data_IF_408462928750
#
_entry.id   IF_408462928750
#
_cell.length_a   1.000
_cell.length_b   1.000
_cell.length_c   1.000
_cell.angle_alpha   90.00
_cell.angle_beta   90.00
_cell.angle_gamma   90.00
#
_symmetry.space_group_name_H-M   'P 1'
#
loop_
_entity.id
_entity.type
_entity.pdbx_description
1 polymer ?
#
# COMPACT_ATOMS: atom_id res chain seq x y z
N UNK A 1 34.76 -34.28 -52.70
CA UNK A 1 34.50 -33.41 -51.07
C UNK A 1 33.65 -31.95 -50.77
N UNK A 2 32.80 -31.92 -51.13
CA UNK A 2 31.80 -32.35 -50.24
C UNK A 2 31.67 -32.10 -48.80
N UNK A 3 30.77 -30.57 -48.45
CA UNK A 3 29.28 -31.02 -48.71
C UNK A 3 29.01 -31.92 -47.27
N UNK A 4 28.83 -30.70 -46.21
CA UNK A 4 26.33 -30.80 -45.47
C UNK A 4 26.82 -29.88 -44.42
N UNK A 5 25.64 -29.05 -44.69
CA UNK A 5 24.66 -28.24 -43.87
C UNK A 5 24.13 -28.95 -42.63
N UNK A 6 23.83 -28.35 -41.55
CA UNK A 6 22.42 -28.73 -41.03
C UNK A 6 21.78 -27.47 -40.18
N UNK A 7 20.41 -27.07 -39.96
CA UNK A 7 19.83 -26.24 -39.61
C UNK A 7 19.13 -26.82 -38.24
N UNK A 8 18.94 -25.80 -37.16
CA UNK A 8 17.80 -26.12 -36.82
C UNK A 8 17.95 -26.64 -34.66
N UNK A 9 17.53 -25.43 -34.26
CA UNK A 9 17.38 -25.48 -32.62
C UNK A 9 16.83 -24.14 -31.66
N UNK A 10 15.26 -24.37 -32.02
CA UNK A 10 14.39 -23.85 -30.96
C UNK A 10 14.56 -24.57 -29.93
N UNK A 11 14.56 -23.91 -28.86
CA UNK A 11 14.29 -23.93 -27.44
C UNK A 11 12.83 -23.76 -26.95
N UNK A 12 11.78 -24.17 -27.15
CA UNK A 12 10.75 -24.02 -26.17
C UNK A 12 11.08 -23.65 -24.90
N UNK A 13 10.02 -22.66 -24.27
CA UNK A 13 9.46 -22.22 -22.76
C UNK A 13 10.47 -23.46 -22.22
N UNK A 14 11.54 -22.59 -21.00
CA UNK A 14 11.40 -22.78 -19.62
C UNK A 14 10.82 -21.77 -19.11
N UNK A 15 9.52 -22.19 -18.63
CA UNK A 15 8.52 -21.46 -17.56
C UNK A 15 9.14 -22.24 -16.54
N UNK A 16 10.44 -22.12 -15.80
CA UNK A 16 10.85 -22.55 -14.41
C UNK A 16 9.54 -21.78 -13.33
N UNK A 17 8.65 -22.07 -13.41
CA UNK A 17 7.35 -21.58 -12.41
C UNK A 17 8.51 -21.94 -10.98
N UNK A 18 8.64 -20.72 -10.11
CA UNK A 18 8.89 -20.25 -8.83
C UNK A 18 8.89 -21.33 -7.98
N UNK A 19 9.51 -22.11 -6.87
CA UNK A 19 9.35 -22.88 -6.11
C UNK A 19 8.27 -22.31 -5.07
N UNK A 20 7.25 -22.94 -4.78
CA UNK A 20 6.33 -22.66 -4.15
C UNK A 20 5.76 -23.92 -3.04
N UNK A 21 6.04 -23.64 -1.91
CA UNK A 21 5.53 -24.80 -1.01
C UNK A 21 4.21 -24.25 -0.69
N UNK A 22 2.78 -24.66 -1.19
CA UNK A 22 1.48 -24.62 -0.28
C UNK A 22 1.67 -25.36 1.03
N UNK A 23 1.71 -24.72 2.62
CA UNK A 23 1.62 -25.48 3.66
C UNK A 23 0.38 -24.99 4.03
N UNK A 24 -0.41 -25.84 4.93
CA UNK A 24 -2.11 -25.20 5.02
C UNK A 24 -2.18 -24.41 5.86
N UNK A 25 -2.76 -23.63 5.93
CA UNK A 25 -3.10 -22.55 6.70
C UNK A 25 -3.22 -22.62 8.59
N UNK A 26 -3.81 -24.07 8.17
CA UNK A 26 -4.31 -24.56 9.76
C UNK A 26 -3.31 -24.95 11.12
N UNK A 27 -1.72 -24.91 10.53
CA UNK A 27 -0.90 -25.59 11.19
C UNK A 27 -0.18 -24.14 11.84
N UNK A 28 -0.02 -22.98 10.58
CA UNK A 28 0.23 -21.51 10.92
C UNK A 28 -0.72 -20.95 11.91
N UNK A 29 -1.92 -21.06 11.78
CA UNK A 29 -2.51 -20.46 13.06
C UNK A 29 -2.81 -21.05 14.12
N UNK A 30 -1.78 -22.38 14.09
CA UNK A 30 -2.30 -23.01 15.41
C UNK A 30 -0.76 -22.51 16.47
N UNK A 31 0.26 -22.04 15.83
CA UNK A 31 1.24 -21.97 16.86
C UNK A 31 1.79 -20.42 16.89
N UNK A 32 1.58 -19.56 15.95
CA UNK A 32 1.68 -18.04 16.48
C UNK A 32 0.12 -17.32 16.34
N UNK A 33 -0.82 -17.37 15.93
CA UNK A 33 -2.23 -17.10 15.95
C UNK A 33 -2.38 -15.69 15.08
N UNK A 34 -3.23 -15.29 14.29
CA UNK A 34 -3.21 -14.24 13.43
C UNK A 34 -3.08 -12.64 14.43
N UNK A 35 -4.13 -12.65 15.61
CA UNK A 35 -3.95 -12.20 16.97
C UNK A 35 -2.11 -11.51 17.03
N UNK A 36 -1.18 -12.35 17.28
CA UNK A 36 -0.23 -12.05 17.62
C UNK A 36 0.54 -11.05 16.84
N UNK A 37 0.26 -11.88 15.30
CA UNK A 37 0.76 -10.79 14.00
C UNK A 37 -0.19 -9.18 13.85
N UNK A 38 -1.54 -9.52 14.25
CA UNK A 38 -1.67 -7.98 14.23
C UNK A 38 -1.28 -6.96 15.68
N UNK A 39 -1.09 -7.97 16.89
CA UNK A 39 -0.63 -6.76 17.79
C UNK A 39 1.00 -6.57 17.45
N UNK A 40 1.83 -7.00 16.86
CA UNK A 40 3.34 -6.94 16.20
C UNK A 40 3.21 -5.70 15.65
N UNK A 41 2.33 -6.05 14.71
CA UNK A 41 2.49 -4.90 13.58
C UNK A 41 1.18 -3.76 13.78
N UNK A 42 0.65 -3.33 14.70
CA UNK A 42 -0.44 -2.58 15.50
C UNK A 42 0.59 -1.97 16.27
N UNK A 43 1.45 -2.70 17.10
CA UNK A 43 2.63 -2.41 17.95
C UNK A 43 3.47 -0.95 17.55
N UNK A 44 4.14 -2.05 16.85
CA UNK A 44 5.48 -1.46 15.82
C UNK A 44 4.78 0.11 15.07
N UNK A 45 3.50 0.04 14.58
CA UNK A 45 3.24 1.38 13.92
C UNK A 45 2.73 2.36 15.34
N UNK A 46 2.45 1.98 16.27
CA UNK A 46 1.96 2.99 17.22
C UNK A 46 3.39 3.22 17.93
N UNK A 47 4.46 2.82 18.08
CA UNK A 47 5.98 2.72 18.74
C UNK A 47 6.16 3.92 17.76
N UNK A 48 6.00 3.60 16.36
CA UNK A 48 6.92 4.48 15.07
C UNK A 48 6.10 6.23 15.59
N UNK A 49 4.93 5.94 15.76
CA UNK A 49 3.83 7.67 15.55
C UNK A 49 3.87 8.03 16.61
N UNK A 50 4.31 7.24 18.05
CA UNK A 50 4.23 8.09 19.30
C UNK A 50 3.18 7.66 20.17
N UNK A 51 2.37 6.80 19.70
CA UNK A 51 0.84 6.18 20.74
C UNK A 51 -0.17 6.94 20.06
N UNK A 52 -0.59 7.04 18.71
CA UNK A 52 -1.33 8.12 18.52
C UNK A 52 -2.49 7.27 18.50
N UNK A 53 -2.81 6.10 18.14
CA UNK A 53 -4.34 5.52 17.61
C UNK A 53 -4.63 4.67 19.09
N UNK A 54 -5.73 4.25 19.04
CA UNK A 54 -6.17 3.27 20.12
C UNK A 54 -5.56 2.40 20.41
N UNK A 55 -5.41 2.36 21.90
CA UNK A 55 -5.26 0.34 21.77
C UNK A 55 -5.90 -0.47 21.00
N UNK A 56 -5.51 -0.65 20.02
CA UNK A 56 -5.57 -2.01 19.26
C UNK A 56 -5.95 -3.24 19.90
N UNK A 57 -7.01 -3.84 19.98
CA UNK A 57 -7.81 -5.24 20.39
C UNK A 57 -6.52 -6.01 19.33
N UNK A 58 -5.98 -7.15 20.10
CA UNK A 58 -5.67 -8.00 18.66
C UNK A 58 -6.39 -8.37 17.57
N UNK A 59 -6.55 -8.15 16.77
CA UNK A 59 -7.54 -8.99 15.71
C UNK A 59 -7.46 -10.10 15.69
N UNK A 60 -8.70 -10.92 16.02
CA UNK A 60 -8.54 -12.61 15.61
C UNK A 60 -9.10 -12.60 14.13
N UNK A 61 -8.58 -13.83 13.43
CA UNK A 61 -9.05 -14.40 12.31
C UNK A 61 -10.58 -14.39 12.75
N UNK A 62 -11.53 -14.01 12.98
CA UNK A 62 -13.13 -14.41 13.24
C UNK A 62 -13.08 -12.86 12.60
N UNK A 63 -12.52 -12.03 13.53
CA UNK A 63 -12.91 -10.68 13.53
C UNK A 63 -12.66 -10.27 11.95
N UNK A 64 -11.15 -10.66 11.40
CA UNK A 64 -10.14 -9.92 10.13
C UNK A 64 -12.02 -10.65 9.49
N UNK A 65 -12.80 -11.45 9.31
CA UNK A 65 -12.81 -12.26 8.36
C UNK A 65 -14.82 -11.58 8.46
N UNK A 66 -15.31 -11.03 9.34
CA UNK A 66 -15.86 -10.45 10.11
C UNK A 66 -15.96 -8.64 9.19
N UNK A 67 -14.97 -8.25 9.68
CA UNK A 67 -14.47 -7.34 8.74
C UNK A 67 -15.06 -7.24 7.27
N UNK A 68 -14.60 -8.31 7.01
CA UNK A 68 -14.43 -8.54 4.89
C UNK A 68 -16.24 -8.50 4.59
N UNK A 69 -16.92 -9.21 5.45
CA UNK A 69 -18.34 -9.73 5.38
C UNK A 69 -18.66 -8.09 5.23
N UNK A 70 -18.45 -7.48 6.49
CA UNK A 70 -19.16 -6.04 6.59
C UNK A 70 -19.15 -5.09 5.39
N UNK A 71 -17.51 -5.48 4.77
CA UNK A 71 -17.61 -4.21 3.96
C UNK A 71 -18.18 -5.15 2.54
N UNK A 72 -18.22 -6.11 2.14
CA UNK A 72 -18.86 -6.58 1.07
C UNK A 72 -20.51 -6.44 1.37
N UNK A 73 -20.97 -6.91 1.81
CA UNK A 73 -22.56 -6.64 2.46
C UNK A 73 -22.28 -4.77 1.98
N UNK A 74 -21.65 -4.25 2.55
CA UNK A 74 -21.92 -2.28 2.09
C UNK A 74 -21.50 -2.18 1.20
N UNK A 75 -20.87 -2.29 0.49
CA UNK A 75 -20.06 -2.07 -0.82
C UNK A 75 -20.99 -2.96 -2.12
N UNK A 76 -21.02 -4.19 -1.96
CA UNK A 76 -20.83 -5.20 -2.76
C UNK A 76 -19.57 -5.34 -3.65
N UNK A 77 -18.65 -4.85 -3.14
CA UNK A 77 -17.11 -5.65 -3.45
C UNK A 77 -16.58 -6.43 -2.50
N UNK A 78 -15.78 -7.45 -3.20
CA UNK A 78 -14.91 -8.81 -2.44
C UNK A 78 -13.67 -8.10 -2.12
N UNK A 79 -13.79 -7.44 -0.66
CA UNK A 79 -12.38 -7.59 -0.63
C UNK A 79 -12.18 -8.95 0.22
N UNK A 80 -10.27 -8.49 0.00
CA UNK A 80 -9.69 -9.61 0.95
C UNK A 80 -7.91 -9.00 1.80
N UNK A 81 -7.41 -9.23 2.80
CA UNK A 81 -6.40 -8.74 3.06
C UNK A 81 -5.48 -10.12 2.97
N UNK A 82 -4.53 -9.29 2.38
CA UNK A 82 -3.06 -9.52 1.96
C UNK A 82 -1.94 -9.41 2.44
N UNK A 83 -1.58 -10.57 3.52
CA UNK A 83 -0.14 -10.19 4.55
C UNK A 83 0.90 -10.30 3.71
N UNK A 84 2.15 -9.87 3.78
CA UNK A 84 3.46 -9.88 2.65
C UNK A 84 4.34 -9.61 3.77
N UNK A 85 4.93 -10.39 4.24
CA UNK A 85 5.92 -11.01 5.33
C UNK A 85 7.23 -11.93 4.97
N UNK A 86 8.33 -11.10 5.84
CA UNK A 86 9.54 -12.06 5.43
C UNK A 86 9.61 -13.08 7.14
N UNK A 87 9.47 -14.42 6.56
CA UNK A 87 9.64 -15.64 7.67
C UNK A 87 11.10 -14.97 8.44
N UNK A 88 10.61 -14.66 9.94
CA UNK A 88 12.02 -14.62 10.69
C UNK A 88 12.98 -16.05 11.67
N UNK A 89 11.59 -17.15 11.28
CA UNK A 89 12.23 -18.71 12.01
C UNK A 89 13.78 -18.98 11.20
N UNK A 90 13.76 -18.52 9.64
CA UNK A 90 14.68 -19.44 9.09
C UNK A 90 16.31 -18.54 9.89
N UNK A 91 16.47 -18.91 10.89
CA UNK A 91 17.85 -17.88 11.30
C UNK A 91 18.77 -19.14 11.92
N UNK A 92 18.40 -20.31 12.18
CA UNK A 92 19.01 -21.45 12.49
C UNK A 92 19.86 -22.58 11.79
N UNK A 93 20.16 -22.37 10.59
CA UNK A 93 21.41 -23.00 9.95
C UNK A 93 22.08 -22.24 8.90
N UNK A 94 23.05 -22.37 8.48
CA UNK A 94 23.56 -21.51 7.46
C UNK A 94 23.18 -21.49 5.73
N UNK A 95 23.30 -19.80 5.76
CA UNK A 95 22.58 -19.27 4.29
C UNK A 95 21.05 -18.90 4.40
N UNK A 96 21.04 -17.53 4.79
CA UNK A 96 20.18 -16.50 4.56
C UNK A 96 18.73 -17.37 3.42
N UNK A 97 17.85 -18.37 3.74
CA UNK A 97 16.34 -18.47 3.32
C UNK A 97 15.60 -17.84 3.74
N UNK A 98 15.38 -16.67 4.17
CA UNK A 98 14.16 -15.70 4.49
C UNK A 98 13.22 -15.82 3.48
N UNK A 99 12.38 -16.84 3.08
CA UNK A 99 11.12 -16.73 2.41
C UNK A 99 10.12 -15.89 2.72
N UNK A 100 9.64 -15.52 1.64
CA UNK A 100 7.77 -14.33 1.78
C UNK A 100 7.14 -14.90 1.74
N UNK A 101 6.64 -14.92 2.69
CA UNK A 101 5.24 -15.56 2.97
C UNK A 101 4.08 -14.72 2.85
N UNK A 102 2.87 -15.29 2.25
CA UNK A 102 1.72 -14.52 1.50
C UNK A 102 0.92 -15.04 2.80
N UNK A 103 -0.08 -14.47 3.50
CA UNK A 103 -1.21 -15.01 4.08
C UNK A 103 -2.38 -14.30 3.53
N UNK A 104 -3.09 -15.06 2.71
CA UNK A 104 -4.48 -14.46 2.04
C UNK A 104 -5.49 -14.78 2.98
N UNK A 105 -6.54 -13.77 3.61
CA UNK A 105 -7.85 -14.31 3.94
C UNK A 105 -8.94 -13.61 3.30
N UNK A 106 -9.73 -13.69 3.09
CA UNK A 106 -11.12 -13.68 2.02
C UNK A 106 -12.21 -14.11 3.32
N UNK A 107 -13.19 -12.98 3.14
CA UNK A 107 -14.37 -13.01 3.47
C UNK A 107 -14.72 -15.05 4.41
N UNK A 108 -14.98 -15.98 3.58
CA UNK A 108 -15.46 -17.51 3.63
C UNK A 108 -14.23 -18.02 3.04
N UNK A 109 -14.11 -19.27 3.45
CA UNK A 109 -13.13 -20.23 3.03
C UNK A 109 -11.98 -20.63 4.30
N UNK A 110 -11.04 -20.95 4.27
CA UNK A 110 -9.49 -21.10 5.22
C UNK A 110 -8.93 -20.16 4.52
N UNK A 111 -8.19 -19.72 5.48
CA UNK A 111 -7.11 -18.66 5.32
C UNK A 111 -5.56 -19.54 4.28
N UNK A 112 -4.99 -18.87 3.44
CA UNK A 112 -4.27 -19.87 2.53
C UNK A 112 -2.69 -18.96 3.07
N UNK A 113 -1.78 -19.96 3.10
CA UNK A 113 -0.50 -19.37 2.99
C UNK A 113 0.57 -19.73 2.76
N UNK A 114 0.96 -19.12 1.63
CA UNK A 114 1.93 -19.56 0.55
C UNK A 114 3.82 -18.90 1.09
N UNK A 115 3.86 -19.76 0.81
CA UNK A 115 6.08 -19.69 0.91
C UNK A 115 6.72 -19.71 -0.17
N UNK A 116 6.80 -18.35 -0.48
CA UNK A 116 7.73 -17.92 -1.48
C UNK A 116 9.18 -18.54 -1.14
N UNK A 117 9.73 -19.40 -1.29
CA UNK A 117 11.18 -19.70 -1.49
C UNK A 117 12.18 -19.28 -1.92
N UNK A 118 11.73 -18.69 -3.03
CA UNK A 118 12.98 -18.13 -3.84
C UNK A 118 13.05 -16.38 -3.77
N UNK A 119 12.12 -15.92 -2.95
CA UNK A 119 11.74 -14.59 -2.62
C UNK A 119 12.95 -14.37 -1.32
N UNK A 120 14.47 -14.34 -1.56
CA UNK A 120 14.96 -13.81 -0.50
C UNK A 120 15.11 -12.51 -0.10
N UNK A 121 14.97 -11.76 0.66
CA UNK A 121 14.64 -10.61 1.46
C UNK A 121 14.98 -9.48 1.34
N UNK A 122 16.68 -9.81 0.90
CA UNK A 122 17.40 -8.42 0.41
C UNK A 122 17.24 -8.35 -1.17
N UNK A 123 16.55 -9.79 -1.70
CA UNK A 123 16.59 -9.49 -3.27
C UNK A 123 14.94 -8.65 -3.61
N UNK A 124 14.18 -9.12 -2.62
CA UNK A 124 12.59 -8.11 -2.62
C UNK A 124 13.02 -7.25 -2.72
N UNK A 125 13.62 -6.26 -1.05
CA UNK A 125 13.53 -4.77 -0.69
C UNK A 125 14.59 -4.38 -2.07
N UNK A 126 15.45 -5.04 -2.61
CA UNK A 126 16.14 -4.28 -3.74
C UNK A 126 15.78 -3.78 -5.02
N UNK A 127 14.20 -5.06 -5.35
CA UNK A 127 13.53 -4.86 -6.55
C UNK A 127 12.56 -3.93 -6.12
N UNK A 128 11.83 -3.74 -4.90
CA UNK A 128 11.34 -2.68 -4.28
C UNK A 128 11.77 -1.16 -4.53
N UNK A 129 13.08 -1.08 -3.95
CA UNK A 129 13.90 -0.13 -3.92
C UNK A 129 13.81 0.79 -5.42
N UNK A 130 14.45 -0.34 -6.49
CA UNK A 130 14.64 0.00 -7.86
C UNK A 130 13.31 0.53 -8.20
N UNK A 131 12.53 -0.23 -8.21
CA UNK A 131 11.00 0.21 -9.12
C UNK A 131 10.66 1.48 -8.42
N UNK A 132 10.44 1.95 -7.23
CA UNK A 132 10.56 3.02 -6.52
C UNK A 132 11.11 3.91 -7.28
N UNK A 133 12.67 3.95 -6.98
CA UNK A 133 13.66 4.76 -7.78
C UNK A 133 13.25 5.20 -9.50
N UNK A 134 13.24 4.28 -10.39
CA UNK A 134 12.39 4.07 -11.67
C UNK A 134 10.83 4.47 -11.81
N UNK A 135 10.15 4.79 -11.06
CA UNK A 135 9.06 5.82 -10.66
C UNK A 135 8.89 6.87 -10.57
N UNK A 136 9.58 7.20 -9.79
CA UNK A 136 10.19 8.64 -9.15
C UNK A 136 10.81 9.69 -9.95
N UNK A 137 11.70 9.08 -10.96
CA UNK A 137 12.74 9.30 -11.44
C UNK A 137 12.38 10.11 -12.71
N UNK A 138 12.23 11.61 -13.17
CA UNK A 138 11.16 12.80 -14.07
C UNK A 138 12.17 12.10 -15.27
N UNK A 139 13.57 11.67 -15.11
CA UNK A 139 13.86 11.49 -16.47
C UNK A 139 14.06 9.73 -17.45
N UNK A 140 12.81 9.11 -16.43
CA UNK A 140 12.69 8.14 -17.25
C UNK A 140 11.37 7.75 -17.48
N UNK A 141 10.48 8.83 -17.88
CA UNK A 141 8.74 8.95 -18.39
C UNK A 141 8.50 8.41 -18.91
N UNK A 142 9.25 8.36 -20.09
CA UNK A 142 9.33 7.74 -21.53
C UNK A 142 9.52 6.10 -21.71
N UNK A 143 10.20 5.76 -20.26
CA UNK A 143 10.78 4.46 -20.33
C UNK A 143 10.09 3.55 -19.92
N UNK A 144 10.21 1.88 -20.12
CA UNK A 144 9.84 0.97 -19.19
C UNK A 144 10.94 -0.29 -18.66
N UNK A 145 11.86 0.80 -18.06
CA UNK A 145 12.71 -0.11 -17.17
C UNK A 145 11.93 -0.32 -15.95
N UNK A 146 11.14 0.71 -15.37
CA UNK A 146 10.19 -0.27 -13.96
C UNK A 146 9.24 -1.92 -14.39
N UNK A 147 9.17 -2.04 -15.76
CA UNK A 147 8.48 -3.03 -15.73
C UNK A 147 9.04 -4.39 -14.96
N UNK A 148 10.19 -4.43 -15.38
CA UNK A 148 11.60 -5.45 -14.93
C UNK A 148 11.38 -5.45 -13.33
N UNK A 149 11.84 -4.91 -12.53
CA UNK A 149 11.23 -4.99 -10.86
C UNK A 149 10.00 -5.26 -10.98
N UNK A 150 8.84 -5.16 -11.29
CA UNK A 150 7.36 -4.61 -11.40
C UNK A 150 6.98 -6.01 -11.15
N UNK A 151 7.40 -7.01 -12.62
CA UNK A 151 7.16 -7.89 -12.89
C UNK A 151 7.96 -9.18 -11.82
N UNK A 152 8.76 -8.89 -11.46
CA UNK A 152 9.59 -9.86 -10.55
C UNK A 152 8.87 -9.26 -9.32
N UNK A 153 8.79 -8.48 -8.72
CA UNK A 153 7.84 -7.91 -7.35
C UNK A 153 6.82 -8.78 -7.72
N UNK A 154 5.34 -8.66 -9.00
CA UNK A 154 4.26 -9.31 -9.26
C UNK A 154 4.77 -10.84 -8.86
N UNK A 155 5.32 -11.58 -9.45
CA UNK A 155 5.76 -12.84 -9.64
C UNK A 155 5.93 -13.39 -8.31
N UNK A 156 6.60 -12.77 -7.30
CA UNK A 156 7.00 -13.43 -5.73
C UNK A 156 5.78 -12.99 -4.79
N UNK A 157 4.88 -11.72 -4.98
CA UNK A 157 3.85 -11.46 -4.23
C UNK A 157 2.11 -11.78 -4.82
N UNK A 158 1.95 -11.80 -5.81
CA UNK A 158 0.60 -11.96 -6.44
C UNK A 158 0.63 -13.33 -7.26
N UNK A 159 1.44 -13.50 -7.66
CA UNK A 159 1.61 -14.95 -9.17
C UNK A 159 1.07 -15.86 -7.90
N UNK A 160 1.92 -16.18 -7.32
CA UNK A 160 1.50 -17.67 -6.47
C UNK A 160 -0.07 -17.87 -5.93
N UNK A 161 -0.41 -16.78 -5.70
CA UNK A 161 -2.00 -16.73 -5.22
C UNK A 161 -3.51 -16.08 -6.06
N UNK A 162 -2.50 -15.82 -7.18
CA UNK A 162 -3.68 -15.76 -8.21
C UNK A 162 -4.80 -16.23 -8.59
N UNK A 163 -4.85 -17.36 -8.51
CA UNK A 163 -5.71 -18.62 -8.63
C UNK A 163 -6.84 -18.66 -7.41
N UNK A 164 -6.40 -18.25 -6.48
CA UNK A 164 -7.06 -18.04 -5.06
C UNK A 164 -7.82 -16.85 -5.40
N UNK A 165 -6.90 -15.75 -5.74
CA UNK A 165 -8.18 -14.48 -5.71
C UNK A 165 -9.03 -14.53 -6.77
N UNK A 166 -8.70 -15.22 -7.95
CA UNK A 166 -9.67 -15.53 -8.91
C UNK A 166 -10.80 -16.05 -8.27
N UNK A 167 -10.88 -17.03 -7.72
CA UNK A 167 -11.57 -18.42 -7.47
C UNK A 167 -12.66 -17.67 -6.91
N UNK A 168 -11.95 -16.92 -5.53
CA UNK A 168 -13.01 -15.82 -4.54
C UNK A 168 -13.77 -14.97 -5.27
N UNK A 169 -13.44 -15.16 -6.59
CA UNK A 169 -14.01 -13.51 -7.33
C UNK A 169 -13.13 -12.42 -6.37
N UNK A 170 -12.27 -12.68 -6.07
CA UNK A 170 -11.85 -10.76 -5.12
C UNK A 170 -11.77 -10.03 -5.96
N UNK A 171 -12.32 -8.63 -5.56
CA UNK A 171 -11.81 -7.23 -6.54
C UNK A 171 -11.25 -6.21 -5.46
N UNK A 172 -11.34 -6.20 -4.35
CA UNK A 172 -10.22 -5.28 -3.53
C UNK A 172 -8.98 -6.26 -2.47
N UNK A 173 -7.97 -5.54 -2.71
CA UNK A 173 -6.84 -6.12 -1.68
C UNK A 173 -6.64 -5.04 -0.68
N UNK A 174 -6.82 -5.34 0.38
CA UNK A 174 -6.07 -4.87 1.32
C UNK A 174 -4.41 -5.43 1.71
N UNK A 175 -3.40 -4.65 1.39
CA UNK A 175 -2.39 -5.18 1.66
C UNK A 175 -1.44 -4.91 3.03
N UNK A 176 -1.23 -5.51 4.04
CA UNK A 176 -0.66 -5.73 4.91
C UNK A 176 0.83 -6.21 5.09
N UNK A 177 1.99 -5.57 5.29
CA UNK A 177 3.09 -5.74 5.03
C UNK A 177 4.45 -4.83 5.92
N UNK A 178 5.27 -6.02 5.78
CA UNK A 178 6.72 -5.73 7.06
C UNK A 178 7.01 -4.28 6.64
N UNK A 179 7.88 -3.59 7.22
CA UNK A 179 8.54 -2.59 7.68
C UNK A 179 9.54 -2.79 6.20
N UNK A 180 9.74 -2.05 5.55
CA UNK A 180 10.57 -1.60 4.23
C UNK A 180 9.65 -2.35 2.92
N UNK A 181 8.79 -2.86 2.90
CA UNK A 181 7.71 -3.49 1.90
C UNK A 181 6.21 -2.13 1.81
N UNK A 182 5.79 -1.30 3.02
CA UNK A 182 4.93 -0.16 2.96
C UNK A 182 5.30 0.63 1.92
N UNK A 183 6.58 0.73 1.20
CA UNK A 183 6.89 2.12 0.02
C UNK A 183 6.63 1.31 -1.57
N UNK A 184 6.34 0.06 -1.41
CA UNK A 184 6.11 -0.57 -2.55
C UNK A 184 5.10 0.30 -3.51
N UNK A 185 5.39 0.71 -4.79
CA UNK A 185 4.27 0.91 -5.22
C UNK A 185 2.99 -0.18 -6.29
N UNK A 186 2.42 -0.74 -5.19
CA UNK A 186 1.51 -1.32 -5.28
C UNK A 186 0.59 -1.67 -6.67
N UNK A 187 0.00 -0.44 -7.29
CA UNK A 187 -1.02 -0.17 -8.47
C UNK A 187 0.13 -0.69 -9.34
N UNK A 188 1.50 -0.22 -9.67
CA UNK A 188 2.77 -0.44 -10.38
C UNK A 188 3.37 -2.02 -10.88
N UNK A 189 2.45 -2.95 -9.65
CA UNK A 189 3.05 -4.04 -9.81
C UNK A 189 2.34 -4.98 -11.36
N UNK A 190 2.73 -5.27 -12.12
CA UNK A 190 2.94 -6.01 -13.63
C UNK A 190 2.83 -6.93 -13.47
N UNK A 191 1.92 -7.98 -14.27
CA UNK A 191 1.54 -9.36 -14.37
C UNK A 191 2.92 -9.98 -15.67
N UNK A 192 2.95 -8.45 -16.85
CA UNK A 192 3.49 -9.03 -17.91
C UNK A 192 2.86 -8.63 -19.23
N UNK A 193 1.31 -7.72 -18.51
CA UNK A 193 0.20 -7.96 -19.66
C UNK A 193 -0.33 -6.69 -19.27
N UNK A 194 -0.96 -6.57 -18.01
CA UNK A 194 -1.90 -5.53 -16.93
C UNK A 194 -1.15 -5.34 -15.96
N UNK A 195 -0.81 -3.98 -15.73
CA UNK A 195 -0.74 -3.30 -13.72
C UNK A 195 -1.74 -4.31 -13.05
N UNK A 196 -1.24 -3.95 -11.79
CA UNK A 196 -2.43 -5.24 -10.82
C UNK A 196 -3.45 -3.88 -10.51
N UNK A 197 -3.58 -2.74 -10.56
CA UNK A 197 -4.38 -1.80 -10.07
C UNK A 197 -5.92 -1.76 -11.38
N UNK A 198 -5.74 -2.28 -12.83
CA UNK A 198 -6.43 -2.87 -13.74
C UNK A 198 -6.81 -4.01 -13.40
N UNK A 199 -6.99 -5.11 -12.74
CA UNK A 199 -7.32 -6.42 -11.94
C UNK A 199 -7.84 -5.89 -10.40
N UNK A 200 -7.49 -5.36 -9.56
CA UNK A 200 -8.23 -5.23 -8.50
C UNK A 200 -8.09 -3.33 -8.07
N UNK A 201 -8.70 -3.30 -6.93
CA UNK A 201 -8.69 -2.45 -6.14
C UNK A 201 -7.34 -2.17 -5.23
N UNK A 202 -6.40 -1.71 -5.23
CA UNK A 202 -5.25 -1.89 -3.95
C UNK A 202 -5.36 -0.68 -2.80
N UNK A 203 -5.37 -1.43 -1.54
CA UNK A 203 -4.67 -0.34 -0.07
C UNK A 203 -3.80 -1.03 0.83
N UNK A 204 -3.23 0.08 0.85
CA UNK A 204 -2.41 -0.64 2.24
C UNK A 204 -2.88 -0.14 3.01
N UNK A 205 -2.53 -1.23 4.21
CA UNK A 205 -3.11 -0.72 5.46
C UNK A 205 -2.08 -1.28 6.50
N UNK A 206 -2.01 -0.52 7.40
CA UNK A 206 -1.13 -0.93 8.61
C UNK A 206 -1.46 -2.31 9.57
N UNK A 207 -2.56 -2.71 9.81
CA UNK A 207 -3.02 -3.65 10.38
C UNK A 207 -4.96 -3.31 10.19
N UNK A 208 -5.37 -4.65 10.61
CA UNK A 208 -6.99 -4.65 10.29
C UNK A 208 -7.68 -3.90 11.51
N UNK A 209 -6.41 -3.88 12.68
CA UNK A 209 -6.94 -3.22 14.05
C UNK A 209 -6.84 -1.58 13.90
N UNK A 210 -5.94 -0.84 12.66
CA UNK A 210 -5.97 0.40 12.67
C UNK A 210 -7.21 0.77 11.53
N UNK A 211 -7.90 -0.21 10.95
CA UNK A 211 -8.71 0.57 9.86
C UNK A 211 -10.15 1.07 10.47
N UNK A 212 -10.92 2.03 10.09
CA UNK A 212 -12.35 1.93 10.27
C UNK A 212 -12.94 1.73 9.16
N UNK A 213 -13.66 0.20 9.47
CA UNK A 213 -14.41 -0.13 8.23
C UNK A 213 -15.56 0.42 7.69
N UNK A 214 -16.31 1.20 8.66
CA UNK A 214 -17.24 1.88 7.92
C UNK A 214 -17.03 2.55 7.04
N UNK A 215 -18.56 2.09 5.64
CA UNK A 215 -18.39 2.49 5.15
C UNK A 215 -19.28 3.79 4.74
N UNK A 216 -18.57 5.14 3.74
CA UNK A 216 -19.14 6.34 3.51
C UNK A 216 -19.04 5.94 2.41
N UNK A 217 -20.52 6.48 1.64
CA UNK A 217 -20.32 6.42 0.28
C UNK A 217 -19.90 7.73 -0.12
N UNK A 218 -19.23 8.31 -0.70
CA UNK A 218 -18.14 9.41 -1.21
C UNK A 218 -18.74 9.75 -2.69
N UNK A 219 -19.71 10.20 -3.00
CA UNK A 219 -20.97 10.42 -4.17
C UNK A 219 -20.37 11.44 -4.30
N UNK A 220 -19.97 12.55 -5.76
CA UNK A 220 -19.35 13.77 -6.18
C UNK A 220 -20.81 14.89 -5.35
N UNK A 221 -22.24 14.50 -5.31
CA UNK A 221 -23.19 15.27 -5.30
C UNK A 221 -23.72 15.37 -4.09
N UNK A 222 -23.54 14.66 -2.77
CA UNK A 222 -23.02 15.17 -1.48
C UNK A 222 -22.04 14.94 -0.58
N UNK A 223 -21.10 14.92 -1.21
CA UNK A 223 -19.37 14.83 -0.84
C UNK A 223 -19.36 16.43 -0.66
N UNK A 224 -18.84 16.99 0.13
CA UNK A 224 -18.16 18.60 0.39
C UNK A 224 -16.59 18.02 0.63
N UNK A 225 -15.83 18.76 -0.38
CA UNK A 225 -14.67 18.52 -0.44
C UNK A 225 -14.08 20.15 0.15
N UNK A 226 -13.07 20.00 0.67
CA UNK A 226 -11.97 21.00 1.08
C UNK A 226 -10.61 21.07 0.18
N UNK A 227 -10.50 22.25 -0.61
CA UNK A 227 -8.98 22.71 -1.19
C UNK A 227 -8.16 23.23 -0.26
N UNK A 228 -7.41 22.70 -0.13
CA UNK A 228 -6.30 23.74 0.40
C UNK A 228 -4.85 23.42 -0.58
N UNK A 229 -3.63 24.38 -0.31
CA UNK A 229 -2.60 24.44 -0.96
C UNK A 229 -1.90 25.82 -1.42
N UNK A 230 -0.85 25.76 -1.89
CA UNK A 230 0.11 27.00 -2.78
C UNK A 230 1.12 26.66 -4.13
N UNK A 231 0.79 27.46 -4.33
CA UNK A 231 1.93 27.11 -5.89
C UNK A 231 3.11 27.96 -5.73
N UNK A 232 3.12 28.47 -4.77
CA UNK A 232 4.20 29.54 -4.40
C UNK A 232 4.29 29.37 -2.80
N UNK A 233 5.97 29.58 -2.47
CA UNK A 233 6.11 29.37 -1.07
C UNK A 233 7.57 29.79 -0.78
N UNK A 234 7.34 30.23 0.84
CA UNK A 234 8.98 31.02 1.26
C UNK A 234 9.50 30.38 1.06
N UNK A 235 9.99 29.05 1.06
CA UNK A 235 10.98 28.09 1.58
C UNK A 235 11.04 27.14 0.78
N UNK A 236 10.39 26.81 -0.61
CA UNK A 236 10.22 25.82 -1.68
C UNK A 236 10.24 26.67 -2.60
N UNK A 237 10.78 25.91 -3.85
CA UNK A 237 10.67 25.50 -4.88
C UNK A 237 8.97 25.91 -5.35
N UNK A 238 8.73 26.82 -6.45
CA UNK A 238 7.35 26.50 -7.05
C UNK A 238 6.63 25.27 -7.30
N UNK A 239 5.49 25.06 -6.89
CA UNK A 239 4.82 24.22 -7.69
C UNK A 239 3.95 24.91 -9.09
N UNK A 240 4.38 24.89 -9.88
CA UNK A 240 3.91 25.25 -11.79
C UNK A 240 2.03 24.85 -11.27
N UNK A 241 2.17 23.23 -10.92
CA UNK A 241 0.68 22.80 -11.41
C UNK A 241 -0.04 22.93 -10.60
N UNK A 242 0.12 23.40 -9.26
CA UNK A 242 -0.21 23.37 -8.05
C UNK A 242 -1.92 24.05 -8.15
N UNK A 243 -1.37 25.06 -8.80
CA UNK A 243 -2.73 26.15 -9.49
C UNK A 243 -3.91 25.93 -9.62
N UNK A 244 -3.83 25.10 -10.81
CA UNK A 244 -4.72 24.47 -12.13
C UNK A 244 -5.08 23.53 -11.73
N UNK A 245 -4.33 22.03 -10.60
CA UNK A 245 -4.64 21.16 -9.84
C UNK A 245 -5.92 21.57 -9.10
N UNK A 246 -5.73 22.61 -8.08
CA UNK A 246 -7.16 23.08 -7.14
C UNK A 246 -8.25 23.38 -8.35
N UNK A 247 -7.60 24.28 -9.33
CA UNK A 247 -9.06 24.87 -9.74
C UNK A 247 -9.58 23.72 -10.64
N UNK A 248 -9.26 22.74 -11.04
CA UNK A 248 -9.67 21.48 -12.34
C UNK A 248 -10.50 20.46 -10.86
N UNK A 249 -9.54 20.36 -9.80
CA UNK A 249 -10.66 19.84 -9.21
C UNK A 249 -11.71 20.13 -8.42
N UNK A 250 -11.51 21.32 -7.74
CA UNK A 250 -12.82 22.83 -7.59
C UNK A 250 -14.07 22.43 -8.68
N UNK A 251 -13.65 22.16 -9.76
CA UNK A 251 -14.61 21.97 -11.00
C UNK A 251 -15.25 20.98 -11.30
N UNK A 252 -15.08 19.94 -10.53
CA UNK A 252 -15.44 18.64 -10.07
C UNK A 252 -16.28 17.74 -9.06
N UNK A 253 -15.85 19.04 -8.09
CA UNK A 253 -16.60 18.80 -6.58
C UNK A 253 -16.79 19.90 -5.92
N UNK A 254 -18.32 19.94 -5.10
CA UNK A 254 -18.78 20.58 -4.45
C UNK A 254 -18.12 21.09 -3.29
N UNK A 255 -17.35 22.48 -2.97
CA UNK A 255 -16.75 22.36 -1.35
C UNK A 255 -16.12 23.85 -1.48
N UNK A 256 -15.75 23.91 -0.25
CA UNK A 256 -14.29 24.70 0.31
C UNK A 256 -12.94 25.10 -0.12
N UNK A 257 -12.50 25.96 -0.14
CA UNK A 257 -11.07 26.36 -0.56
C UNK A 257 -10.73 27.36 0.13
N UNK A 258 -9.08 26.69 1.13
CA UNK A 258 -8.22 28.08 1.42
C UNK A 258 -7.28 28.62 0.42
N UNK A 259 -8.09 29.87 0.71
CA UNK A 259 -6.51 30.52 -0.69
C UNK A 259 -5.11 30.49 -0.58
N UNK A 260 -4.25 30.81 -1.11
CA UNK A 260 -2.98 30.52 -1.26
C UNK A 260 -2.17 31.33 -0.21
N UNK A 261 -2.79 32.35 -0.49
CA UNK A 261 -2.03 33.30 0.43
C UNK A 261 -2.26 33.29 2.28
N UNK A 262 -3.36 32.43 2.26
CA UNK A 262 -4.00 32.08 3.66
C UNK A 262 -3.53 30.60 4.25
N UNK A 263 -2.67 29.88 2.95
CA UNK A 263 -2.73 28.44 3.45
C UNK A 263 -1.58 27.99 4.55
N UNK A 264 -1.99 27.85 5.83
CA UNK A 264 -2.07 27.88 6.81
C UNK A 264 -2.76 26.76 7.54
N UNK A 265 -1.95 25.77 8.85
CA UNK A 265 -2.84 24.73 9.49
C UNK A 265 -4.25 24.94 10.46
N UNK A 266 -4.34 26.48 10.96
CA UNK A 266 -5.56 27.37 11.37
C UNK A 266 -6.28 27.22 10.06
N UNK A 267 -6.16 27.79 9.34
CA UNK A 267 -7.02 27.99 7.74
C UNK A 267 -7.50 26.80 7.45
N UNK A 268 -6.90 26.09 7.26
CA UNK A 268 -7.14 24.45 6.84
C UNK A 268 -8.10 23.88 8.17
N UNK A 269 -8.01 23.68 9.45
CA UNK A 269 -8.68 23.87 10.50
C UNK A 269 -9.81 24.22 10.28
N UNK A 270 -10.18 25.65 10.28
CA UNK A 270 -11.48 26.29 10.32
C UNK A 270 -11.99 26.11 9.50
N UNK A 271 -11.20 25.99 8.07
CA UNK A 271 -12.24 25.53 6.56
C UNK A 271 -12.56 24.09 6.38
N UNK A 272 -12.37 23.38 7.29
CA UNK A 272 -12.46 21.67 6.97
C UNK A 272 -14.49 21.40 7.33
N UNK A 273 -14.53 22.25 8.56
CA UNK A 273 -16.24 22.15 8.78
C UNK A 273 -17.02 20.67 8.60
N UNK A 274 -17.47 20.58 8.08
CA UNK A 274 -18.12 19.25 7.37
C UNK A 274 -17.74 18.20 6.15
N UNK A 275 -16.36 18.99 5.82
CA UNK A 275 -15.46 18.18 4.67
C UNK A 275 -15.62 17.24 4.72
N UNK A 276 -15.91 15.48 4.02
CA UNK A 276 -15.26 14.16 4.07
C UNK A 276 -14.23 14.34 3.44
N UNK A 277 -13.76 14.87 2.17
CA UNK A 277 -12.35 15.08 1.67
C UNK A 277 -11.97 16.05 1.85
N UNK A 278 -10.13 16.21 1.93
CA UNK A 278 -9.45 17.00 2.23
C UNK A 278 -8.68 16.67 1.18
N UNK A 279 -8.42 17.55 -0.35
CA UNK A 279 -7.09 17.58 -0.38
C UNK A 279 -5.82 18.52 -0.47
N UNK A 280 -4.98 18.22 -0.13
CA UNK A 280 -3.39 19.55 -0.19
C UNK A 280 -2.75 19.39 -1.37
N UNK A 281 -2.49 20.18 -2.17
CA UNK A 281 -1.80 20.32 -3.39
C UNK A 281 -0.53 21.28 -2.71
N UNK A 282 0.65 20.49 -1.96
CA UNK A 282 1.54 21.25 -1.61
C UNK A 282 2.97 20.13 -1.55
N UNK A 283 4.08 20.65 -0.94
CA UNK A 283 5.23 19.86 -0.58
C UNK A 283 5.05 19.34 0.62
N UNK A 284 5.41 17.97 0.10
CA UNK A 284 5.64 16.98 1.51
C UNK A 284 6.88 15.83 1.46
N UNK A 285 7.21 15.97 2.76
CA UNK A 285 8.75 15.08 2.78
C UNK A 285 8.33 13.84 3.64
N UNK A 286 9.03 13.00 3.64
CA UNK A 286 8.64 11.40 4.48
C UNK A 286 9.91 10.62 4.08
N UNK A 287 10.32 10.85 5.50
CA UNK A 287 11.59 10.05 5.52
C UNK A 287 11.83 9.18 6.38
N UNK A 288 13.27 8.28 5.89
CA UNK A 288 13.08 7.11 7.11
C UNK A 288 13.45 7.74 8.40
N UNK A 289 13.16 7.19 9.29
CA UNK A 289 13.85 7.22 10.76
C UNK A 289 12.02 7.61 11.40
N UNK A 290 12.77 8.76 12.49
CA UNK A 290 11.61 9.46 13.04
C UNK A 290 10.58 10.14 12.54
N UNK A 291 8.78 10.22 12.86
CA UNK A 291 7.64 11.19 12.19
C UNK A 291 8.21 12.54 11.98
N UNK A 292 8.89 13.05 13.19
CA UNK A 292 9.70 14.61 13.00
C UNK A 292 10.39 14.89 11.98
N UNK A 293 10.75 13.73 11.76
CA UNK A 293 11.56 14.37 10.14
C UNK A 293 11.10 14.77 9.11
N UNK A 294 9.67 13.91 9.25
CA UNK A 294 8.77 13.77 8.22
C UNK A 294 7.80 15.51 8.15
N UNK A 295 7.73 15.85 7.30
CA UNK A 295 6.65 16.91 7.43
C UNK A 295 5.92 17.01 5.74
N UNK A 296 4.81 17.91 5.83
CA UNK A 296 4.00 18.47 4.91
C UNK A 296 4.04 20.08 5.26
N UNK A 297 4.21 20.92 4.34
CA UNK A 297 4.62 22.10 4.02
C UNK A 297 3.33 23.39 3.58
N UNK A 298 3.31 24.04 4.80
CA UNK A 298 2.12 25.11 4.71
C UNK A 298 2.92 26.54 4.18
N UNK A 299 2.27 27.24 3.47
CA UNK A 299 2.69 28.65 2.85
C UNK A 299 4.26 29.15 3.38
N UNK A 300 4.00 29.01 5.03
CA UNK A 300 5.91 29.67 5.64
C UNK A 300 6.19 28.60 6.34
N UNK A 301 5.80 27.77 7.02
CA UNK A 301 6.51 26.97 7.52
C UNK A 301 5.91 25.33 7.68
N UNK A 302 6.97 24.22 7.79
CA UNK A 302 6.49 23.01 7.86
C UNK A 302 5.52 22.14 8.68
N UNK A 303 5.00 21.21 8.71
CA UNK A 303 4.02 20.84 9.86
C UNK A 303 4.70 19.52 9.78
N UNK A 304 5.71 19.54 11.03
CA UNK A 304 6.44 17.65 11.01
C UNK A 304 5.41 16.88 11.54
N UNK A 305 5.18 15.50 11.54
CA UNK A 305 4.24 14.76 10.98
C UNK A 305 3.80 14.41 12.61
N UNK A 306 4.74 14.93 13.70
CA UNK A 306 4.95 14.45 15.07
C UNK A 306 3.48 15.75 15.55
N UNK A 307 3.60 16.85 14.95
CA UNK A 307 2.69 17.99 15.53
C UNK A 307 1.27 17.74 14.12
N UNK A 308 1.24 17.11 13.75
CA UNK A 308 0.24 16.35 12.69
C UNK A 308 -1.60 17.08 13.39
N UNK A 309 -2.18 17.78 13.43
CA UNK A 309 -3.23 18.20 14.17
C UNK A 309 -4.43 16.60 14.16
N UNK A 310 -5.04 16.70 15.14
CA UNK A 310 -5.76 15.24 15.41
C UNK A 310 -7.84 15.82 15.07
N UNK A 311 -7.60 17.00 14.31
CA UNK A 311 -9.01 17.28 13.29
C UNK A 311 -8.75 16.68 12.03
N UNK A 312 -7.74 16.59 11.55
CA UNK A 312 -7.72 16.13 9.80
C UNK A 312 -8.66 14.71 9.71
N UNK A 313 -8.69 14.31 11.00
CA UNK A 313 -10.16 13.22 10.82
C UNK A 313 -10.16 11.84 12.01
N UNK A 314 -11.08 12.96 12.79
CA UNK A 314 -11.97 12.12 13.96
C UNK A 314 -10.64 10.89 14.79
N UNK A 315 -10.86 10.89 16.01
CA UNK A 315 -10.21 10.16 17.13
C UNK A 315 -9.31 8.77 17.00
N UNK A 316 -9.33 9.13 15.67
CA UNK A 316 -7.63 8.00 15.53
C UNK A 316 -7.17 8.88 13.84
N UNK A 317 -5.68 8.65 14.28
CA UNK A 317 -4.79 9.59 13.35
C UNK A 317 -4.51 8.90 12.36
N UNK A 318 -4.82 9.47 10.75
CA UNK A 318 -3.91 8.90 9.74
C UNK A 318 -2.58 9.30 10.52
N UNK A 319 -1.81 8.23 10.66
CA UNK A 319 -0.96 8.16 9.71
C UNK A 319 -0.72 6.28 9.78
#
# INVERSE_FOLDING_TARGET
MEVILEAGGNPDSDDQGTPVSLVSAGEFLQDEGLAQVEDTLTSEFNDHFGGFTKPARPVTLAQAKATLRTIQAQTGEVPAFLYVRFNRQVTNQKASQGALELLLITAEGEPILERVLSADPQAVLSAQELLRRQLTNPNLTNNTAHLTPAQQLYGWIIAPIREQLEAAGVTNIGFIMDAGLRTLPLAALHSGDRFLIEDYSVGLIPSVGLIDPTYVDLNRRNTRLLVAGASQFINQPPLLAARAEMEAIQSFWSGDKVSETNFTIRAVQRARGQAQIIHLATHAQFLRGTPDQSYIQFLIAPCVLTRWPTWAGTTHPWI
#
